data_IF_606379315583
#
_entry.id   IF_606379315583
#
_cell.length_a   1.000
_cell.length_b   1.000
_cell.length_c   1.000
_cell.angle_alpha   90.00
_cell.angle_beta   90.00
_cell.angle_gamma   90.00
#
_symmetry.space_group_name_H-M   'P 1'
#
loop_
_entity.id
_entity.type
_entity.pdbx_description
1 polymer ?
#
# COMPACT_ATOMS: atom_id res chain seq x y z
N UNK A 1 37.70 11.99 6.65
CA UNK A 1 36.41 11.71 7.34
C UNK A 1 35.37 11.58 6.44
N UNK A 2 35.19 9.61 6.39
CA UNK A 2 34.48 9.67 5.54
C UNK A 2 33.14 9.22 6.58
N UNK A 3 31.81 10.27 5.87
CA UNK A 3 30.90 10.27 7.26
C UNK A 3 29.95 8.28 6.51
N UNK A 4 29.91 8.18 7.57
CA UNK A 4 29.56 6.46 7.58
C UNK A 4 28.06 6.93 6.78
N UNK A 5 27.49 6.29 5.83
CA UNK A 5 25.93 6.07 5.68
C UNK A 5 25.27 5.98 6.45
N UNK A 6 24.29 7.10 7.00
CA UNK A 6 23.36 7.15 8.06
C UNK A 6 22.58 5.94 8.03
N UNK A 7 22.69 4.67 8.62
CA UNK A 7 22.23 3.09 8.11
C UNK A 7 20.64 3.40 8.75
N UNK A 8 19.77 3.24 7.71
CA UNK A 8 18.38 3.50 7.74
C UNK A 8 17.95 2.50 8.81
N UNK A 9 17.55 3.34 10.00
CA UNK A 9 16.60 1.76 11.23
C UNK A 9 15.34 1.52 10.65
N UNK A 10 15.49 0.35 11.26
CA UNK A 10 13.98 -0.57 11.39
C UNK A 10 12.84 0.13 11.47
N UNK A 11 12.21 0.27 10.55
CA UNK A 11 10.56 0.84 11.20
C UNK A 11 10.28 0.02 12.32
N UNK A 12 10.21 1.05 13.47
CA UNK A 12 9.59 0.30 14.60
C UNK A 12 7.83 -0.27 14.88
N UNK A 13 7.69 -1.45 15.11
CA UNK A 13 6.21 -2.04 14.79
C UNK A 13 4.92 -0.84 14.85
N UNK A 14 4.95 -0.20 15.66
CA UNK A 14 3.94 1.02 15.79
C UNK A 14 3.94 1.77 14.72
N UNK A 15 4.67 2.63 14.41
CA UNK A 15 5.01 3.10 13.27
C UNK A 15 4.73 2.14 11.45
N UNK A 16 4.83 0.78 11.94
CA UNK A 16 4.58 0.17 10.79
C UNK A 16 2.95 -0.45 10.45
N UNK A 17 2.28 -0.25 12.33
CA UNK A 17 1.08 -0.40 12.00
C UNK A 17 -0.12 0.83 11.89
N UNK A 18 0.78 2.25 11.83
CA UNK A 18 0.22 3.45 11.75
C UNK A 18 0.20 3.59 10.16
N UNK A 19 1.07 2.80 9.16
CA UNK A 19 1.18 2.89 7.92
C UNK A 19 0.31 1.38 7.35
N UNK A 20 0.26 0.48 7.88
CA UNK A 20 -0.80 -0.13 7.57
C UNK A 20 -2.34 -0.51 7.39
N UNK A 21 -2.74 0.73 8.95
CA UNK A 21 -4.10 1.21 8.75
C UNK A 21 -4.60 1.53 7.30
N UNK A 22 -3.68 2.96 7.07
CA UNK A 22 -4.89 3.26 6.07
C UNK A 22 -4.50 2.62 4.88
N UNK A 23 -3.75 1.57 4.27
CA UNK A 23 -3.51 1.17 3.44
C UNK A 23 -4.15 -0.20 2.89
N UNK A 24 -5.16 -0.10 4.41
CA UNK A 24 -5.83 -1.07 4.83
C UNK A 24 -7.54 -0.88 4.20
N UNK A 25 -7.65 -0.15 4.94
CA UNK A 25 -8.78 0.69 5.70
C UNK A 25 -9.63 1.69 4.36
N UNK A 26 -8.63 2.37 3.49
CA UNK A 26 -8.77 3.09 2.62
C UNK A 26 -9.19 2.55 1.45
N UNK A 27 -8.56 1.56 0.89
CA UNK A 27 -9.04 0.56 -0.19
C UNK A 27 -10.31 0.02 -0.57
N UNK A 28 -10.45 -0.51 1.23
CA UNK A 28 -11.75 -1.04 1.93
C UNK A 28 -13.12 -0.05 1.53
N UNK A 29 -13.00 1.69 2.28
CA UNK A 29 -13.81 2.24 2.09
C UNK A 29 -14.37 2.45 0.92
N UNK A 30 -13.25 2.30 -0.37
CA UNK A 30 -13.16 2.54 -1.43
C UNK A 30 -14.26 1.15 -2.18
N UNK A 31 -13.65 -0.38 -2.05
CA UNK A 31 -14.52 -1.07 -2.53
C UNK A 31 -15.74 -1.16 -1.74
N UNK A 32 -16.10 -0.72 -0.42
CA UNK A 32 -17.31 -0.79 -0.30
C UNK A 32 -18.22 0.60 -1.18
N UNK A 33 -18.08 1.56 -1.26
CA UNK A 33 -18.30 2.92 -2.13
C UNK A 33 -18.78 2.18 -3.45
N UNK A 34 -17.81 1.94 -4.12
CA UNK A 34 -17.66 1.30 -5.34
C UNK A 34 -18.79 0.11 -5.78
N UNK A 35 -19.23 -0.47 -5.02
CA UNK A 35 -20.39 -1.62 -4.50
C UNK A 35 -21.26 -0.97 -4.68
N UNK A 36 -21.60 -0.28 -3.62
CA UNK A 36 -23.06 0.29 -3.18
C UNK A 36 -23.28 1.98 -4.23
N UNK A 37 -22.45 2.58 -4.85
CA UNK A 37 -22.32 3.84 -5.74
C UNK A 37 -22.25 4.02 -7.15
N UNK A 38 -23.12 3.76 -7.72
CA UNK A 38 -22.46 3.40 -9.06
C UNK A 38 -21.65 4.98 -9.66
N UNK A 39 -21.46 5.83 -9.17
CA UNK A 39 -21.50 7.13 -9.34
C UNK A 39 -19.72 7.00 -9.16
N UNK A 40 -19.12 6.30 -8.15
CA UNK A 40 -17.93 5.98 -7.59
C UNK A 40 -17.47 5.09 -8.71
N UNK A 41 -18.10 4.53 -9.09
CA UNK A 41 -17.20 3.12 -9.98
C UNK A 41 -17.61 3.73 -11.40
N UNK A 42 -18.43 4.25 -11.74
CA UNK A 42 -18.10 4.97 -13.59
C UNK A 42 -17.09 6.15 -13.76
N UNK A 43 -16.74 6.88 -12.04
CA UNK A 43 -15.32 7.84 -12.31
C UNK A 43 -14.40 7.19 -12.07
N UNK A 44 -14.37 5.32 -11.73
CA UNK A 44 -12.95 5.05 -11.73
C UNK A 44 -12.43 4.00 -13.39
N UNK A 45 -11.01 4.07 -13.58
CA UNK A 45 -10.62 3.50 -14.78
C UNK A 45 -11.09 2.28 -14.88
N UNK A 46 -11.45 1.43 -13.48
CA UNK A 46 -11.78 0.05 -14.15
C UNK A 46 -12.94 -0.46 -13.55
N UNK A 47 -13.97 0.19 -13.72
CA UNK A 47 -15.36 0.03 -13.45
C UNK A 47 -15.79 -0.39 -12.75
N UNK A 48 -16.98 -1.32 -11.62
CA UNK A 48 -17.59 -1.50 -10.83
C UNK A 48 -16.30 -2.92 -10.28
N UNK A 49 -16.57 -3.77 -11.04
CA UNK A 49 -15.72 -5.29 -11.03
C UNK A 49 -14.32 -4.73 -10.47
N UNK A 50 -13.60 -4.39 -11.26
CA UNK A 50 -12.36 -4.11 -11.33
C UNK A 50 -12.01 -2.88 -10.07
N UNK A 51 -12.82 -1.74 -9.75
CA UNK A 51 -12.72 -1.14 -8.34
C UNK A 51 -12.33 -1.57 -7.51
N UNK A 52 -13.68 -2.67 -7.61
CA UNK A 52 -13.63 -3.37 -5.85
C UNK A 52 -12.69 -4.69 -6.32
N UNK A 53 -12.03 -5.05 -7.28
CA UNK A 53 -10.93 -6.26 -7.18
C UNK A 53 -9.57 -5.22 -6.91
N UNK A 54 -9.14 -4.80 -7.29
CA UNK A 54 -8.60 -3.66 -7.25
C UNK A 54 -8.24 -3.15 -5.68
N UNK A 55 -9.33 -2.60 -5.09
CA UNK A 55 -8.97 -2.14 -3.59
C UNK A 55 -9.06 -3.11 -3.01
N UNK A 56 -9.71 -4.25 -2.68
CA UNK A 56 -9.51 -5.77 -1.68
C UNK A 56 -8.08 -6.57 -2.18
N UNK A 57 -7.74 -6.01 -3.40
CA UNK A 57 -6.31 -7.22 -3.35
C UNK A 57 -5.05 -5.79 -2.80
N UNK A 58 -5.44 -5.04 -2.93
CA UNK A 58 -4.54 -3.59 -2.24
C UNK A 58 -4.68 -3.76 -0.63
N UNK A 59 -5.83 -3.85 -0.19
CA UNK A 59 -5.72 -3.99 1.08
C UNK A 59 -5.45 -5.31 1.90
N UNK A 60 -5.84 -6.41 1.05
CA UNK A 60 -5.20 -7.99 1.31
C UNK A 60 -3.68 -7.61 1.32
N UNK A 61 -2.70 -7.60 0.43
CA UNK A 61 -1.39 -7.25 0.23
C UNK A 61 -0.56 -6.44 1.11
N UNK A 62 -1.63 -5.11 1.27
CA UNK A 62 -0.81 -4.23 2.73
C UNK A 62 -0.62 -4.75 4.01
N UNK A 63 -2.06 -5.83 4.38
CA UNK A 63 -1.96 -6.79 5.65
C UNK A 63 -1.14 -8.11 5.47
N UNK A 64 -0.50 -8.55 4.29
CA UNK A 64 0.14 -9.48 4.38
C UNK A 64 1.70 -8.94 4.48
N UNK A 65 1.82 -7.65 3.51
CA UNK A 65 3.10 -6.72 3.66
C UNK A 65 3.30 -6.74 4.92
N UNK A 66 2.33 -6.10 6.05
CA UNK A 66 2.65 -5.49 7.17
C UNK A 66 3.15 -6.84 7.75
N UNK A 67 2.45 -7.97 7.73
CA UNK A 67 2.74 -9.29 8.50
C UNK A 67 3.94 -9.69 8.24
N UNK A 68 4.57 -9.85 7.13
CA UNK A 68 5.91 -10.20 6.48
C UNK A 68 6.75 -8.87 6.96
N UNK A 69 6.58 -7.62 7.17
CA UNK A 69 7.53 -7.06 7.64
C UNK A 69 7.58 -6.53 8.97
N UNK A 70 6.67 -7.53 10.09
CA UNK A 70 6.82 -7.62 11.25
C UNK A 70 7.26 -8.70 11.70
N UNK A 71 6.87 -10.20 11.34
CA UNK A 71 7.43 -11.03 11.51
C UNK A 71 8.75 -11.68 10.80
N UNK A 72 9.47 -11.25 10.00
CA UNK A 72 10.76 -11.63 9.08
C UNK A 72 9.95 -12.86 8.19
N UNK A 73 10.37 -12.52 7.19
CA UNK A 73 10.39 -13.57 6.39
C UNK A 73 11.65 -13.90 5.19
N UNK A 74 11.80 -15.16 4.67
CA UNK A 74 12.60 -15.23 3.50
C UNK A 74 12.61 -13.81 2.42
N UNK A 75 13.97 -14.18 1.67
CA UNK A 75 14.63 -13.19 0.78
C UNK A 75 13.30 -12.78 -0.68
N UNK A 76 13.18 -14.17 -0.59
CA UNK A 76 12.45 -14.69 -2.05
C UNK A 76 10.84 -14.03 -1.72
N UNK A 77 10.13 -14.35 -0.48
CA UNK A 77 9.14 -14.21 -0.05
C UNK A 77 8.83 -12.39 -0.59
N UNK A 78 9.59 -11.97 0.31
CA UNK A 78 9.60 -10.70 0.49
C UNK A 78 9.97 -9.60 -0.72
N UNK A 79 10.71 -10.53 -1.68
CA UNK A 79 11.14 -9.37 -3.05
C UNK A 79 9.63 -9.47 -3.89
N UNK A 80 8.71 -10.98 -3.61
CA UNK A 80 7.83 -10.88 -3.85
C UNK A 80 6.91 -10.16 -3.66
N UNK A 81 6.59 -10.06 -2.36
CA UNK A 81 5.50 -9.11 -2.02
C UNK A 81 5.77 -7.38 -2.23
N UNK A 82 6.83 -7.44 -2.50
CA UNK A 82 7.16 -5.75 -2.32
C UNK A 82 7.13 -5.46 -4.20
N UNK A 83 7.35 -6.92 -4.65
CA UNK A 83 6.42 -6.48 -6.29
C UNK A 83 4.94 -6.02 -6.64
N UNK A 84 4.37 -7.29 -5.74
CA UNK A 84 3.21 -7.34 -5.96
C UNK A 84 2.49 -6.04 -5.03
N UNK A 85 3.21 -5.27 -4.24
CA UNK A 85 2.61 -4.05 -3.37
C UNK A 85 3.12 -3.07 -4.36
N UNK A 86 4.59 -2.85 -4.70
CA UNK A 86 4.80 -1.74 -5.99
C UNK A 86 3.72 -2.05 -7.11
N UNK A 87 3.47 -2.80 -7.93
CA UNK A 87 1.90 -3.18 -8.53
C UNK A 87 0.44 -2.51 -8.65
N UNK A 88 0.62 -2.85 -7.08
CA UNK A 88 -0.94 -2.95 -6.65
C UNK A 88 -0.83 -0.64 -5.99
N UNK A 89 -0.08 -0.49 -6.01
CA UNK A 89 0.58 1.34 -5.20
C UNK A 89 0.16 1.80 -7.12
N UNK A 90 0.70 1.45 -7.95
CA UNK A 90 0.62 1.77 -9.13
C UNK A 90 -0.97 1.37 -10.00
N UNK A 91 -1.53 0.63 -9.44
CA UNK A 91 -2.91 0.98 -9.54
C UNK A 91 -3.65 1.62 -9.32
N UNK A 92 -3.75 1.46 -7.42
CA UNK A 92 -4.18 2.77 -6.59
C UNK A 92 -3.70 4.14 -7.13
N UNK A 93 -2.67 4.19 -7.33
CA UNK A 93 -2.09 5.88 -7.53
C UNK A 93 -3.00 6.00 -8.92
N UNK A 94 -3.41 5.30 -9.99
CA UNK A 94 -3.74 5.32 -11.36
C UNK A 94 -5.11 5.83 -11.01
N UNK A 95 -5.94 5.54 -9.81
CA UNK A 95 -7.39 5.29 -9.42
C UNK A 95 -7.31 6.92 -9.03
N UNK A 96 -6.64 6.87 -7.67
CA UNK A 96 -6.16 8.32 -7.25
C UNK A 96 -6.12 9.95 -8.06
N UNK A 97 -4.99 9.59 -9.04
CA UNK A 97 -5.50 10.42 -10.44
C UNK A 97 -6.88 10.70 -10.82
N UNK A 98 -7.38 9.60 -11.25
CA UNK A 98 -8.60 9.18 -11.84
C UNK A 98 -9.61 10.02 -10.88
N UNK A 99 -10.00 9.61 -9.88
CA UNK A 99 -10.41 10.53 -8.66
C UNK A 99 -10.79 12.33 -8.42
N UNK A 100 -9.22 12.56 -8.32
CA UNK A 100 -9.26 14.12 -8.42
C UNK A 100 -9.40 14.76 -9.65
N UNK A 101 -9.86 14.03 -10.91
CA UNK A 101 -10.13 14.50 -12.10
C UNK A 101 -11.65 14.47 -12.92
N UNK A 102 -11.92 13.75 -12.16
CA UNK A 102 -13.43 12.99 -11.99
C UNK A 102 -14.95 13.83 -11.57
N UNK A 103 -14.10 15.02 -10.74
CA UNK A 103 -14.92 16.28 -10.28
C UNK A 103 -14.87 16.30 -8.77
N UNK A 104 -15.43 17.39 -8.52
CA UNK A 104 -15.15 17.90 -7.24
C UNK A 104 -15.65 16.72 -6.02
N UNK A 105 -16.94 16.19 -6.06
CA UNK A 105 -17.44 15.21 -5.78
C UNK A 105 -16.26 14.18 -4.87
N UNK A 106 -15.56 14.02 -6.50
CA UNK A 106 -15.00 12.89 -5.74
C UNK A 106 -13.52 12.88 -5.81
N UNK A 107 -13.08 13.95 -5.14
CA UNK A 107 -11.93 14.97 -4.57
C UNK A 107 -11.80 14.34 -3.30
N UNK A 108 -12.20 13.85 -2.47
CA UNK A 108 -12.73 12.92 -1.21
C UNK A 108 -11.94 11.39 -1.30
N UNK A 109 -12.14 11.04 -2.22
CA UNK A 109 -11.85 9.45 -2.25
C UNK A 109 -10.42 10.04 -2.85
N UNK A 110 -10.27 10.57 -3.76
CA UNK A 110 -9.21 11.21 -4.44
C UNK A 110 -7.71 11.21 -3.51
N UNK A 111 -7.89 11.72 -2.17
CA UNK A 111 -6.76 11.96 -1.43
C UNK A 111 -7.25 11.26 -0.40
N UNK A 112 -8.23 10.09 -0.06
CA UNK A 112 -8.21 9.27 0.55
C UNK A 112 -7.13 7.89 0.30
N UNK A 113 -7.25 7.88 -1.38
CA UNK A 113 -6.88 6.82 -2.10
C UNK A 113 -4.91 7.40 -2.15
N UNK A 114 -4.62 9.04 -2.40
CA UNK A 114 -3.74 9.38 -2.44
C UNK A 114 -3.03 8.95 -0.96
N UNK A 115 -3.31 9.02 0.45
CA UNK A 115 -2.67 8.28 1.68
C UNK A 115 -2.93 7.00 1.38
N UNK A 116 -3.46 5.95 1.24
CA UNK A 116 -3.70 4.62 0.91
C UNK A 116 -2.09 4.52 -0.04
N UNK A 117 -2.32 5.17 -0.75
CA UNK A 117 -0.86 5.26 -2.11
C UNK A 117 0.54 5.28 -1.28
N UNK A 118 0.61 6.48 -0.72
CA UNK A 118 1.58 6.73 -0.28
C UNK A 118 2.05 5.54 0.91
N UNK A 119 1.09 5.07 1.85
CA UNK A 119 0.94 3.88 2.58
C UNK A 119 1.42 2.54 2.22
N UNK A 120 1.19 2.27 0.67
CA UNK A 120 1.63 1.09 0.57
C UNK A 120 2.59 1.48 -0.14
N UNK A 121 3.41 2.40 -0.76
CA UNK A 121 4.93 2.47 -0.84
C UNK A 121 6.04 2.87 0.30
N UNK A 122 5.31 3.28 1.32
CA UNK A 122 6.06 3.02 2.51
C UNK A 122 6.29 1.39 2.81
N UNK A 123 5.05 0.71 3.15
CA UNK A 123 4.86 -0.69 3.72
C UNK A 123 5.88 -1.05 2.48
N UNK A 124 5.91 -0.76 1.27
CA UNK A 124 6.62 -1.91 0.00
C UNK A 124 8.39 -1.63 0.60
N UNK A 125 8.53 -0.48 1.20
CA UNK A 125 9.82 -0.08 1.59
C UNK A 125 10.41 -0.53 3.04
N UNK A 126 9.86 -0.81 4.04
CA UNK A 126 9.84 -2.10 5.40
C UNK A 126 9.98 -3.19 4.79
N UNK A 127 9.27 -3.53 4.34
CA UNK A 127 9.06 -5.09 3.30
C UNK A 127 9.98 -5.54 2.83
N UNK A 128 10.86 -4.56 2.06
CA UNK A 128 12.68 -4.71 1.49
C UNK A 128 13.65 -4.21 2.68
N UNK A 129 13.13 -3.68 3.72
CA UNK A 129 14.23 -3.08 5.19
C UNK A 129 14.59 -4.22 5.71
N UNK A 130 13.23 -5.59 5.76
CA UNK A 130 13.68 -6.20 6.98
C UNK A 130 14.78 -7.68 6.45
N UNK A 131 15.10 -7.21 5.24
CA UNK A 131 16.52 -8.31 4.93
C UNK A 131 17.47 -8.10 5.76
N UNK A 132 17.55 -6.87 5.59
CA UNK A 132 18.83 -6.18 6.29
C UNK A 132 19.62 -6.46 7.81
N UNK A 133 18.14 -7.02 8.69
CA UNK A 133 18.07 -7.43 10.13
C UNK A 133 18.17 -8.64 10.55
N UNK A 134 17.97 -9.61 9.58
CA UNK A 134 18.11 -11.28 9.65
C UNK A 134 19.26 -11.56 9.27
N UNK A 135 19.99 -11.52 7.80
CA UNK A 135 21.16 -11.63 7.36
C UNK A 135 22.19 -11.29 8.21
N UNK A 136 22.10 -9.83 9.49
CA UNK A 136 22.81 -9.27 9.95
C UNK A 136 22.91 -10.37 11.64
N UNK A 137 21.87 -11.30 12.27
CA UNK A 137 22.07 -11.83 13.04
C UNK A 137 22.57 -13.00 13.34
N UNK A 138 22.85 -13.44 11.44
CA UNK A 138 23.11 -15.03 11.32
C UNK A 138 24.93 -14.64 11.22
N UNK A 139 25.59 -13.43 11.21
CA UNK A 139 26.58 -13.45 11.03
C UNK A 139 27.49 -13.14 12.18
#
# INVERSE_FOLDING_TARGET
>A
MARRPAEAQPMGGFALLLWAVPAVIEPLTLAFAASGLPEVADASPYGRAGTVAVAVLAAVLSAFGATLAWRGASAALRGVTAVLLAVVAVLIGLMTFYFFFSGPMFVAFGILLLHATISICVLTRAVLRAASSVERADR
#
